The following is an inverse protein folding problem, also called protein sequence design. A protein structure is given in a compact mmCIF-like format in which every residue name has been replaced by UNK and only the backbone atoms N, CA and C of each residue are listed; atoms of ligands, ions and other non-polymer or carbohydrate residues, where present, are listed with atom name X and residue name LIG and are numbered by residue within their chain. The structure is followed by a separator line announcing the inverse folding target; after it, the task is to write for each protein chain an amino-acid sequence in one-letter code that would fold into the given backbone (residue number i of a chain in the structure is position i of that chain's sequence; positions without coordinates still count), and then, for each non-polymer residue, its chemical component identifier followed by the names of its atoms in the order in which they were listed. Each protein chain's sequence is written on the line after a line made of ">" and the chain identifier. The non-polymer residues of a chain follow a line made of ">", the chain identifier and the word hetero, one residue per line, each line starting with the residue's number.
data_IF_766473015616
#
_entry.id   IF_766473015616
#
_cell.length_a   1.000
_cell.length_b   1.000
_cell.length_c   1.000
_cell.angle_alpha   90.00
_cell.angle_beta   90.00
_cell.angle_gamma   90.00
#
_symmetry.space_group_name_H-M   'P 1'
#
loop_
_entity.id
_entity.type
_entity.pdbx_description
1 polymer ?
#
# COMPACT_ATOMS: atom_id res chain seq x y z
N UNK A 1 -40.56 62.40 -48.61
CA UNK A 1 -39.72 61.94 -46.88
C UNK A 1 -40.65 60.96 -46.57
N UNK A 2 -39.77 59.63 -47.72
CA UNK A 2 -39.61 58.52 -46.15
C UNK A 2 -39.27 57.61 -45.88
N UNK A 3 -39.47 57.54 -44.67
CA UNK A 3 -38.53 56.69 -43.59
C UNK A 3 -38.50 55.32 -43.55
N UNK A 4 -37.37 54.71 -43.36
CA UNK A 4 -36.77 53.84 -43.78
C UNK A 4 -36.58 53.23 -42.32
N UNK A 5 -36.91 52.16 -41.55
CA UNK A 5 -36.91 51.89 -40.80
C UNK A 5 -36.17 50.50 -40.42
N UNK A 6 -35.25 50.68 -40.02
CA UNK A 6 -34.46 49.15 -39.85
C UNK A 6 -34.32 48.79 -38.77
N UNK A 7 -35.00 47.26 -38.60
CA UNK A 7 -35.21 45.95 -37.79
C UNK A 7 -33.87 45.70 -37.75
N UNK A 8 -33.27 45.35 -36.65
CA UNK A 8 -31.70 44.80 -36.01
C UNK A 8 -32.08 43.50 -35.36
N UNK A 9 -31.66 42.84 -36.09
CA UNK A 9 -32.55 41.11 -35.35
C UNK A 9 -30.67 40.81 -34.58
N UNK A 10 -31.24 40.64 -33.20
CA UNK A 10 -30.03 40.27 -32.43
C UNK A 10 -29.89 38.49 -32.34
N UNK A 11 -29.08 38.42 -32.54
CA UNK A 11 -29.00 36.79 -32.77
C UNK A 11 -28.17 36.72 -31.14
N UNK A 12 -29.17 35.44 -30.31
CA UNK A 12 -28.57 35.28 -29.47
C UNK A 12 -27.84 34.16 -29.22
N UNK A 13 -26.47 33.87 -29.79
CA UNK A 13 -26.04 32.64 -29.42
C UNK A 13 -25.56 32.11 -28.38
N UNK A 14 -26.34 31.41 -28.06
CA UNK A 14 -26.39 30.28 -26.94
C UNK A 14 -25.19 29.85 -26.81
N UNK A 15 -24.26 29.42 -26.29
CA UNK A 15 -22.83 28.81 -25.79
C UNK A 15 -23.15 27.71 -25.17
N UNK A 16 -23.39 26.60 -25.48
CA UNK A 16 -23.27 25.18 -24.49
C UNK A 16 -22.31 24.73 -23.84
N UNK A 17 -21.80 25.15 -23.04
CA UNK A 17 -20.30 25.23 -21.98
C UNK A 17 -20.63 23.46 -21.76
N UNK A 18 -20.45 22.76 -22.15
CA UNK A 18 -20.20 21.00 -21.78
C UNK A 18 -19.21 21.44 -21.09
N UNK A 19 -19.29 21.57 -19.60
CA UNK A 19 -18.71 21.21 -18.63
C UNK A 19 -17.81 19.49 -19.11
N UNK A 20 -16.67 19.51 -19.62
CA UNK A 20 -16.24 18.00 -19.19
C UNK A 20 -15.76 17.59 -18.22
N UNK A 21 -16.30 16.94 -17.26
CA UNK A 21 -16.13 16.60 -16.08
C UNK A 21 -14.23 15.87 -16.35
N UNK A 22 -13.83 16.73 -15.61
CA UNK A 22 -12.40 16.50 -15.37
C UNK A 22 -12.69 14.99 -14.50
N UNK A 23 -12.24 13.83 -14.96
CA UNK A 23 -11.75 12.52 -14.23
C UNK A 23 -11.36 12.78 -13.88
N UNK A 24 -10.73 12.60 -12.23
CA UNK A 24 -9.67 12.97 -11.90
C UNK A 24 -8.81 12.24 -12.01
N UNK A 25 -7.55 12.24 -12.22
CA UNK A 25 -6.07 10.99 -12.53
C UNK A 25 -6.15 10.67 -11.61
N UNK A 26 -5.76 9.28 -11.70
CA UNK A 26 -5.76 8.32 -10.34
C UNK A 26 -4.83 8.30 -10.08
N UNK A 27 -4.07 8.32 -8.51
CA UNK A 27 -3.63 8.61 -7.83
C UNK A 27 -1.85 7.90 -8.31
N UNK A 28 -2.04 6.43 -8.58
CA UNK A 28 -1.08 5.40 -9.00
C UNK A 28 -0.88 5.52 -11.21
N UNK A 29 -1.54 6.57 -11.26
CA UNK A 29 -1.65 6.06 -13.00
C UNK A 29 -0.40 6.22 -13.93
N UNK A 30 0.52 6.81 -13.28
CA UNK A 30 2.07 7.11 -13.35
C UNK A 30 2.64 6.33 -12.79
N UNK A 31 2.78 5.08 -11.78
CA UNK A 31 3.50 4.18 -11.70
C UNK A 31 3.56 2.54 -12.83
N UNK A 32 4.74 2.43 -12.77
CA UNK A 32 4.95 1.39 -13.50
C UNK A 32 5.61 -0.15 -12.87
N UNK A 33 5.61 0.11 -11.48
CA UNK A 33 5.76 -1.13 -10.76
C UNK A 33 4.34 -1.28 -9.88
N UNK A 34 3.79 -2.38 -9.73
CA UNK A 34 2.88 -2.79 -8.93
C UNK A 34 2.91 -4.65 -8.60
N UNK A 35 3.16 -3.87 -6.85
CA UNK A 35 2.83 -5.52 -6.46
C UNK A 35 1.63 -5.83 -5.82
N UNK A 36 1.06 -7.01 -6.51
CA UNK A 36 -0.72 -7.22 -6.42
C UNK A 36 -1.09 -8.41 -5.38
N UNK A 37 -1.48 -8.74 -4.41
CA UNK A 37 -1.68 -9.55 -3.52
C UNK A 37 -2.99 -10.36 -3.46
N UNK A 38 -3.41 -10.59 -4.07
CA UNK A 38 -4.95 -11.43 -4.38
C UNK A 38 -5.13 -12.38 -3.08
N UNK A 39 -6.64 -12.19 -2.46
CA UNK A 39 -6.65 -13.18 -1.21
C UNK A 39 -8.04 -13.47 -1.40
N UNK A 40 -8.64 -14.62 -1.38
CA UNK A 40 -9.94 -15.24 -1.99
C UNK A 40 -10.76 -14.62 -1.61
N UNK A 41 -11.00 -14.56 -0.17
CA UNK A 41 -11.92 -13.90 -0.18
C UNK A 41 -11.22 -12.20 1.56
N UNK A 42 -12.36 -11.95 1.61
CA UNK A 42 -12.02 -11.13 3.72
C UNK A 42 -11.45 -11.81 4.49
N UNK A 43 -12.00 -12.80 4.80
CA UNK A 43 -11.20 -13.22 5.78
C UNK A 43 -10.09 -14.28 5.47
N UNK A 44 -9.34 -14.33 4.11
CA UNK A 44 -8.24 -15.37 3.57
C UNK A 44 -7.17 -14.71 4.31
N UNK A 45 -6.54 -15.88 5.24
CA UNK A 45 -4.86 -15.69 5.94
C UNK A 45 -3.80 -15.42 4.65
N UNK A 46 -3.97 -16.31 3.51
CA UNK A 46 -3.08 -16.63 2.50
C UNK A 46 -3.79 -15.50 1.11
N UNK A 47 -2.85 -15.07 0.27
CA UNK A 47 -2.88 -14.89 -0.68
C UNK A 47 -1.66 -14.74 -2.00
N UNK A 48 -1.91 -14.74 -2.78
CA UNK A 48 -0.89 -14.92 -4.49
C UNK A 48 -0.25 -13.92 -4.64
N UNK A 49 1.18 -13.55 -4.22
CA UNK A 49 1.21 -12.43 -4.87
C UNK A 49 2.03 -12.08 -6.24
N UNK A 50 1.89 -11.55 -7.05
CA UNK A 50 2.11 -11.17 -8.29
C UNK A 50 2.99 -10.21 -7.92
N UNK A 51 4.01 -9.81 -9.20
CA UNK A 51 4.82 -8.51 -9.23
C UNK A 51 4.51 -7.92 -10.90
N UNK A 52 4.05 -7.15 -11.30
CA UNK A 52 4.14 -6.38 -12.55
C UNK A 52 4.59 -5.03 -12.63
N UNK A 53 5.08 -4.98 -14.34
CA UNK A 53 6.02 -4.32 -14.85
C UNK A 53 5.14 -3.46 -15.64
N UNK A 54 5.24 -2.08 -16.37
CA UNK A 54 3.71 -1.17 -17.00
C UNK A 54 4.97 -0.76 -17.82
N UNK A 55 4.52 -1.06 -19.56
CA UNK A 55 5.00 -0.58 -20.66
C UNK A 55 3.96 0.06 -21.44
N UNK A 56 4.24 1.28 -21.71
CA UNK A 56 3.16 2.06 -22.09
C UNK A 56 1.64 1.70 -21.39
N UNK A 57 0.43 1.22 -21.57
CA UNK A 57 -0.40 0.86 -21.60
C UNK A 57 -0.73 -0.62 -21.11
N UNK A 58 0.30 -1.50 -20.98
CA UNK A 58 0.30 -2.69 -20.87
C UNK A 58 1.17 -3.20 -19.89
N UNK A 59 0.28 -3.80 -18.60
CA UNK A 59 1.25 -4.58 -17.23
C UNK A 59 1.68 -6.16 -17.91
N UNK A 60 2.89 -6.34 -17.36
CA UNK A 60 3.27 -7.92 -17.88
C UNK A 60 4.15 -8.32 -16.37
N UNK A 61 3.65 -9.58 -16.27
CA UNK A 61 4.37 -10.36 -15.26
C UNK A 61 5.87 -10.08 -14.56
N UNK A 62 6.86 -9.32 -14.39
CA UNK A 62 8.20 -9.55 -13.75
C UNK A 62 8.58 -10.15 -13.18
N UNK A 63 8.10 -10.73 -12.01
CA UNK A 63 8.58 -12.26 -10.98
C UNK A 63 7.46 -13.25 -11.38
N UNK A 64 8.27 -14.25 -10.67
CA UNK A 64 7.23 -15.85 -10.76
C UNK A 64 6.01 -15.34 -9.37
N UNK A 65 5.02 -15.12 -9.44
CA UNK A 65 3.90 -15.13 -8.50
C UNK A 65 4.56 -16.39 -7.33
N UNK A 66 3.99 -16.12 -6.36
CA UNK A 66 3.91 -16.80 -4.69
C UNK A 66 2.95 -16.45 -4.04
N UNK A 67 3.11 -17.64 -3.12
CA UNK A 67 2.55 -17.26 -1.61
C UNK A 67 2.63 -16.60 -0.90
N UNK A 68 1.89 -15.86 -0.07
CA UNK A 68 2.28 -14.64 0.91
C UNK A 68 0.93 -15.09 2.25
N UNK A 69 1.38 -14.65 3.31
CA UNK A 69 0.57 -14.56 4.81
C UNK A 69 0.53 -13.40 4.59
N UNK A 70 -1.18 -12.97 4.92
CA UNK A 70 -1.62 -11.46 5.49
C UNK A 70 -2.09 -11.88 6.96
N UNK A 71 -2.92 -10.63 6.98
CA UNK A 71 -3.89 -10.90 8.25
C UNK A 71 -4.46 -12.03 8.66
N UNK A 72 -4.05 -12.46 10.32
CA UNK A 72 -4.81 -13.25 10.85
C UNK A 72 -6.25 -13.44 10.61
N UNK A 73 -6.96 -12.29 10.91
CA UNK A 73 -8.89 -12.02 10.89
C UNK A 73 -8.65 -11.63 9.09
N UNK A 74 -7.54 -12.20 8.15
CA UNK A 74 -7.71 -11.53 6.73
C UNK A 74 -7.75 -10.02 6.20
N UNK A 75 -8.13 -9.34 5.53
CA UNK A 75 -8.07 -7.95 4.74
C UNK A 75 -9.40 -7.27 5.76
N UNK A 76 -9.28 -5.73 5.32
CA UNK A 76 -10.19 -5.01 5.39
C UNK A 76 -9.88 -3.63 4.55
N UNK A 77 -10.75 -2.83 4.15
CA UNK A 77 -10.16 -1.99 3.48
C UNK A 77 -9.09 -0.58 4.09
N UNK A 78 -8.40 -0.40 3.72
CA UNK A 78 -7.18 0.45 4.51
C UNK A 78 -7.52 2.09 3.89
N UNK A 79 -6.84 3.02 4.56
CA UNK A 79 -6.59 3.84 3.95
C UNK A 79 -4.89 4.30 3.21
N UNK A 80 -5.23 4.29 1.74
CA UNK A 80 -4.50 4.27 0.91
C UNK A 80 -4.51 5.58 -0.02
N UNK A 81 -4.32 5.11 -1.22
CA UNK A 81 -4.06 6.00 -2.51
C UNK A 81 -5.74 6.07 -3.18
N UNK A 82 -6.52 4.86 -2.92
CA UNK A 82 -7.95 4.65 -3.40
C UNK A 82 -8.41 5.38 -2.52
N UNK A 83 -9.94 5.97 -3.13
CA UNK A 83 -10.91 6.74 -2.59
C UNK A 83 -11.59 5.71 -1.81
N UNK A 84 -12.52 6.87 -0.22
CA UNK A 84 -12.94 5.57 0.24
C UNK A 84 -13.88 4.37 -0.09
N UNK A 85 -14.58 3.36 0.48
CA UNK A 85 -14.98 2.17 -0.27
C UNK A 85 -16.26 2.42 0.78
N UNK A 86 -17.25 1.98 0.33
CA UNK A 86 -18.65 1.68 0.83
C UNK A 86 -18.88 0.62 1.24
N UNK A 87 -18.41 -0.36 0.28
CA UNK A 87 -18.78 -1.67 0.86
C UNK A 87 -17.78 -2.68 1.36
N UNK A 88 -17.73 -3.57 3.01
CA UNK A 88 -16.59 -4.39 2.94
C UNK A 88 -16.49 -3.94 4.35
N UNK A 89 -15.50 -4.47 4.99
CA UNK A 89 -14.66 -4.44 6.20
C UNK A 89 -14.00 -3.11 6.51
N UNK A 90 -14.05 -2.48 7.18
CA UNK A 90 -13.01 -1.36 7.24
C UNK A 90 -11.84 -1.70 8.57
N UNK A 91 -10.23 -1.03 8.08
CA UNK A 91 -9.18 -1.48 9.19
C UNK A 91 -9.44 -0.51 9.92
N UNK A 92 -8.83 -1.40 10.82
CA UNK A 92 -8.67 -0.77 12.27
C UNK A 92 -7.44 -0.91 12.93
N UNK A 93 -7.31 -0.54 14.13
CA UNK A 93 -6.13 -0.70 14.82
C UNK A 93 -6.18 -1.83 15.97
N UNK A 94 -5.34 -2.89 15.74
CA UNK A 94 -5.51 -4.26 16.66
C UNK A 94 -6.45 -5.41 15.65
N UNK A 95 -7.06 -5.18 14.96
CA UNK A 95 -7.85 -5.62 14.44
C UNK A 95 -7.77 -7.39 13.69
N UNK A 96 -6.19 -7.50 13.07
CA UNK A 96 -5.37 -8.31 13.00
C UNK A 96 -5.61 -8.40 11.64
N UNK A 97 -5.98 -7.32 10.70
CA UNK A 97 -6.54 -7.45 9.02
C UNK A 97 -5.22 -6.61 8.53
N UNK A 98 -4.96 -7.46 7.37
CA UNK A 98 -4.13 -6.29 6.07
C UNK A 98 -4.81 -5.14 5.60
N UNK A 99 -4.67 -4.24 5.41
CA UNK A 99 -5.35 -3.31 4.47
C UNK A 99 -5.56 -3.91 3.40
N UNK A 100 -6.69 -3.54 2.67
CA UNK A 100 -7.34 -3.60 0.95
C UNK A 100 -6.84 -2.30 0.63
N UNK A 101 -7.11 -2.21 -0.86
CA UNK A 101 -6.64 -1.18 -1.21
C UNK A 101 -5.49 -1.36 -2.47
N UNK A 102 -5.44 0.63 -2.44
CA UNK A 102 -3.68 0.64 -3.16
C UNK A 102 -2.95 1.67 -2.36
N UNK A 103 -1.90 1.21 -2.48
CA UNK A 103 -0.65 2.09 -1.27
C UNK A 103 0.39 2.11 -2.30
N UNK A 104 1.25 3.41 -1.62
CA UNK A 104 2.52 3.66 -2.05
C UNK A 104 3.49 2.84 -1.33
N UNK A 105 4.74 2.74 -2.43
CA UNK A 105 5.61 1.52 -0.80
C UNK A 105 6.58 2.66 -0.83
N UNK A 106 6.59 2.78 0.66
CA UNK A 106 7.85 3.50 1.54
C UNK A 106 9.30 2.93 1.27
N UNK A 107 9.72 3.06 2.38
CA UNK A 107 11.24 3.07 2.82
C UNK A 107 11.75 1.42 2.69
N UNK A 108 12.55 0.77 2.06
CA UNK A 108 12.92 -0.82 2.62
C UNK A 108 13.54 -0.50 3.84
N UNK A 109 13.89 -1.79 4.51
CA UNK A 109 14.73 -1.38 5.74
C UNK A 109 15.23 -3.08 6.44
N UNK A 110 15.60 -2.99 7.33
CA UNK A 110 16.37 -4.30 7.89
C UNK A 110 17.32 -4.47 9.00
N UNK A 111 18.24 -5.36 9.35
CA UNK A 111 18.91 -5.40 10.09
C UNK A 111 20.67 -4.98 9.71
N UNK A 112 20.75 -5.12 8.63
CA UNK A 112 22.27 -5.03 8.35
C UNK A 112 22.18 -3.80 7.59
N UNK A 113 23.72 -3.39 7.33
CA UNK A 113 23.64 -1.55 7.35
C UNK A 113 23.35 -1.29 5.66
N UNK A 114 23.23 -2.47 4.63
CA UNK A 114 22.38 -1.76 3.53
C UNK A 114 21.86 -3.11 2.89
N UNK A 115 21.01 -2.79 1.66
CA UNK A 115 20.32 -3.77 1.06
C UNK A 115 20.62 -3.83 -0.38
N UNK A 116 20.23 -4.87 -1.21
CA UNK A 116 20.25 -4.58 -2.72
C UNK A 116 19.34 -4.40 -2.78
N UNK A 117 18.81 -3.12 -3.43
CA UNK A 117 17.29 -2.39 -3.12
C UNK A 117 17.97 -0.98 -3.58
N UNK A 118 16.87 -0.40 -4.77
CA UNK A 118 17.11 1.28 -5.11
C UNK A 118 16.34 1.75 -4.38
N UNK A 119 15.50 0.90 -3.83
CA UNK A 119 14.29 1.88 -2.86
C UNK A 119 15.51 2.70 -1.64
N UNK A 120 15.08 3.72 -1.07
CA UNK A 120 15.46 4.28 0.35
C UNK A 120 15.34 2.99 0.86
N UNK A 121 16.43 3.07 1.66
CA UNK A 121 16.93 1.77 3.29
C UNK A 121 17.14 2.61 4.43
N UNK A 122 16.47 2.09 5.43
CA UNK A 122 16.92 2.26 6.89
C UNK A 122 17.54 1.69 7.65
N UNK A 123 18.63 0.86 7.50
CA UNK A 123 18.93 0.16 9.23
C UNK A 123 18.63 0.71 10.47
N UNK A 124 18.03 -1.06 10.67
CA UNK A 124 17.11 -0.81 11.96
C UNK A 124 18.02 -0.80 13.30
N UNK A 125 18.45 -0.13 14.48
CA UNK A 125 18.93 -0.28 15.27
C UNK A 125 17.99 -0.79 16.55
N UNK A 126 18.51 -1.06 17.87
CA UNK A 126 17.46 -1.64 18.75
C UNK A 126 17.06 -0.67 19.47
N UNK A 127 16.73 0.47 19.12
CA UNK A 127 16.05 2.18 19.49
C UNK A 127 15.23 2.64 18.29
N UNK A 128 15.24 1.61 17.23
CA UNK A 128 14.14 1.96 16.50
C UNK A 128 13.14 0.85 16.83
N UNK A 129 11.02 1.75 16.86
CA UNK A 129 10.00 1.04 17.05
C UNK A 129 9.48 2.20 16.06
N UNK A 130 8.30 1.18 15.65
CA UNK A 130 7.43 1.43 14.79
C UNK A 130 6.16 2.10 16.13
N UNK A 131 5.82 3.36 15.79
CA UNK A 131 4.23 3.66 16.55
C UNK A 131 2.84 3.38 17.02
N UNK A 132 2.76 1.82 17.08
CA UNK A 132 1.48 1.62 17.49
C UNK A 132 0.44 2.27 18.37
N UNK A 133 0.48 3.43 18.77
CA UNK A 133 0.29 3.96 19.66
C UNK A 133 -1.23 4.40 19.68
N UNK A 134 -2.21 4.42 19.07
CA UNK A 134 -3.19 5.43 19.14
C UNK A 134 -2.90 6.83 19.35
N UNK A 135 -2.69 7.11 20.60
CA UNK A 135 -2.41 8.41 21.24
C UNK A 135 -1.59 9.35 21.09
N UNK A 136 -0.23 8.43 20.48
CA UNK A 136 1.02 9.02 20.45
C UNK A 136 0.77 9.97 18.77
N UNK A 137 1.51 11.04 19.15
CA UNK A 137 1.73 12.03 18.06
C UNK A 137 2.46 11.52 17.50
N UNK A 138 3.20 10.43 17.91
CA UNK A 138 4.50 9.67 16.49
C UNK A 138 3.71 8.71 16.09
N UNK A 139 2.25 8.36 16.61
CA UNK A 139 1.52 7.04 15.99
C UNK A 139 1.78 6.59 14.29
N UNK A 140 1.68 5.64 14.28
CA UNK A 140 2.23 5.17 12.57
C UNK A 140 3.39 5.67 11.92
N UNK A 141 4.28 5.69 12.54
CA UNK A 141 5.81 6.44 11.93
C UNK A 141 7.02 5.02 13.16
N UNK A 142 8.14 4.91 12.21
CA UNK A 142 9.32 4.03 12.69
C UNK A 142 10.12 5.67 13.30
N UNK A 143 10.32 5.29 14.41
CA UNK A 143 11.09 6.26 15.17
C UNK A 143 12.53 6.02 15.42
N UNK A 144 13.52 6.53 16.46
CA UNK A 144 14.78 6.27 17.04
C UNK A 144 14.39 6.73 18.16
N UNK A 145 14.04 5.93 19.36
CA UNK A 145 13.83 6.10 20.92
C UNK A 145 14.75 7.20 21.62
N UNK A 146 16.78 7.17 21.01
CA UNK A 146 17.60 7.61 20.65
C UNK A 146 17.74 9.41 20.37
N UNK A 147 16.50 9.37 19.50
CA UNK A 147 16.17 10.57 18.65
C UNK A 147 15.37 11.36 19.46
N UNK A 148 14.26 10.67 19.32
CA UNK A 148 13.03 11.00 20.03
C UNK A 148 12.95 11.05 21.52
N UNK A 149 13.92 10.38 22.20
CA UNK A 149 13.53 10.23 23.69
C UNK A 149 13.01 8.80 23.99
N UNK A 150 13.29 7.88 24.85
CA UNK A 150 12.47 6.61 25.85
C UNK A 150 11.21 6.92 26.01
N UNK A 151 10.47 7.64 26.56
CA UNK A 151 9.57 7.93 26.75
C UNK A 151 8.46 8.10 25.81
N UNK A 152 8.99 8.61 24.70
CA UNK A 152 8.18 8.76 23.52
C UNK A 152 7.63 7.57 22.87
N UNK A 153 8.93 6.94 23.04
CA UNK A 153 8.12 5.02 22.28
C UNK A 153 7.86 4.13 23.52
N UNK A 154 7.54 4.94 24.90
CA UNK A 154 6.43 4.23 25.90
C UNK A 154 5.26 3.51 24.90
N UNK A 155 4.79 2.17 25.31
CA UNK A 155 3.53 1.62 24.96
C UNK A 155 3.52 1.00 23.74
N UNK A 156 4.57 1.62 23.03
CA UNK A 156 4.70 0.87 21.48
C UNK A 156 5.24 -0.74 21.98
N UNK A 157 4.09 -1.64 20.71
CA UNK A 157 4.39 -3.07 21.18
C UNK A 157 5.63 -3.30 19.81
N UNK A 158 5.86 -2.43 18.44
CA UNK A 158 6.65 -3.10 17.10
C UNK A 158 7.72 -1.94 17.40
N UNK A 159 8.86 -3.28 18.12
CA UNK A 159 10.17 -3.11 17.98
C UNK A 159 10.92 -3.33 16.52
N UNK A 160 11.29 -2.30 16.25
CA UNK A 160 11.95 -2.99 14.53
C UNK A 160 12.98 -3.86 14.34
N UNK A 161 13.65 -3.75 15.61
CA UNK A 161 15.00 -5.38 15.83
C UNK A 161 14.01 -5.87 17.10
N UNK A 162 13.61 -6.87 15.97
CA UNK A 162 13.00 -7.80 16.80
C UNK A 162 13.66 -9.11 16.69
N UNK A 163 14.92 -9.54 16.46
CA UNK A 163 16.24 -10.10 16.81
C UNK A 163 16.53 -9.87 18.22
N UNK A 164 16.40 -8.47 18.52
CA UNK A 164 17.06 -8.25 20.08
C UNK A 164 16.28 -8.17 21.00
N UNK A 165 14.81 -8.05 20.58
CA UNK A 165 13.46 -8.01 21.44
C UNK A 165 13.02 -8.99 21.58
N UNK A 166 13.22 -10.36 20.73
CA UNK A 166 12.55 -11.29 20.72
C UNK A 166 13.22 -12.59 20.33
N UNK A 167 14.08 -12.36 20.61
CA UNK A 167 15.14 -14.51 20.54
C UNK A 167 15.18 -14.33 19.45
N UNK A 168 16.10 -13.21 18.29
CA UNK A 168 16.31 -13.78 16.71
C UNK A 168 15.12 -13.81 16.17
N UNK A 169 14.22 -13.62 16.24
CA UNK A 169 13.10 -13.40 15.40
C UNK A 169 13.03 -12.94 14.27
N UNK A 170 13.47 -13.06 13.47
CA UNK A 170 14.27 -12.66 11.72
C UNK A 170 13.02 -11.88 11.03
N UNK A 171 11.81 -11.66 11.91
CA UNK A 171 10.90 -10.94 10.57
C UNK A 171 10.89 -9.78 10.08
N UNK A 172 11.72 -8.91 10.75
CA UNK A 172 12.43 -7.56 10.20
C UNK A 172 13.49 -7.46 10.10
N UNK A 173 14.13 -8.74 9.22
CA UNK A 173 16.01 -8.48 9.14
C UNK A 173 15.92 -8.14 7.68
N UNK A 174 14.49 -8.18 6.75
CA UNK A 174 14.53 -7.22 5.37
C UNK A 174 12.91 -7.04 5.25
N UNK A 175 12.62 -6.01 4.95
CA UNK A 175 11.02 -5.45 4.43
C UNK A 175 10.91 -4.30 3.96
N UNK A 176 10.16 -3.42 3.92
CA UNK A 176 9.30 -2.61 2.95
C UNK A 176 8.48 -1.71 4.04
N UNK A 177 8.08 -0.65 3.70
CA UNK A 177 6.74 0.09 4.36
C UNK A 177 5.96 0.00 2.86
N UNK A 178 4.22 0.00 3.84
CA UNK A 178 3.58 -0.58 2.97
C UNK A 178 2.46 0.86 3.36
N UNK A 179 2.41 1.91 2.55
CA UNK A 179 2.31 3.38 3.06
C UNK A 179 0.60 3.53 3.38
N UNK A 180 -0.09 2.64 4.62
CA UNK A 180 -1.23 2.41 4.90
C UNK A 180 -1.60 3.56 5.59
N UNK A 181 -3.13 4.49 5.58
CA UNK A 181 -2.69 5.39 6.79
C UNK A 181 -1.69 6.69 6.83
N UNK A 182 -1.30 6.74 6.09
CA UNK A 182 0.31 7.83 6.24
C UNK A 182 -0.16 9.20 6.52
N UNK A 183 -1.29 9.15 6.85
CA UNK A 183 -2.15 10.50 7.61
C UNK A 183 -2.25 10.49 9.34
N UNK A 184 -1.73 9.40 9.64
CA UNK A 184 -1.93 8.71 10.68
C UNK A 184 -3.29 9.35 11.84
N UNK A 185 -4.16 8.68 11.30
CA UNK A 185 -5.41 8.72 11.72
C UNK A 185 -5.72 7.77 12.58
N UNK A 186 -5.72 8.08 14.02
CA UNK A 186 -5.87 7.33 15.00
C UNK A 186 -6.58 6.22 15.10
N UNK A 187 -6.63 5.30 15.30
CA UNK A 187 -7.33 4.06 15.43
C UNK A 187 -7.33 3.35 14.04
N UNK A 188 -7.12 4.06 13.22
CA UNK A 188 -7.14 3.14 11.49
C UNK A 188 -6.10 1.99 10.90
N UNK A 189 -5.73 2.08 11.80
CA UNK A 189 -4.01 0.67 11.91
C UNK A 189 -3.14 1.53 11.50
N UNK A 190 -1.60 1.03 12.06
CA UNK A 190 -0.72 1.33 11.83
C UNK A 190 0.22 0.39 11.55
N UNK A 191 1.29 0.81 11.21
CA UNK A 191 2.94 -0.06 11.09
C UNK A 191 3.00 -1.47 10.01
N UNK A 192 2.14 -0.83 9.04
CA UNK A 192 2.07 -2.13 7.94
C UNK A 192 3.04 -2.26 6.93
N UNK A 193 3.45 -3.23 7.03
CA UNK A 193 5.39 -3.40 6.65
C UNK A 193 4.57 -5.29 5.57
N UNK A 194 5.46 -5.04 4.58
CA UNK A 194 6.46 -5.97 3.61
C UNK A 194 7.07 -6.96 4.62
N UNK A 195 7.11 -8.18 5.13
CA UNK A 195 8.36 -8.62 5.89
C UNK A 195 8.44 -10.26 5.50
N UNK A 196 9.30 -10.52 6.44
CA UNK A 196 9.99 -11.84 6.28
C UNK A 196 9.02 -12.75 7.11
N UNK A 197 8.86 -14.41 6.94
CA UNK A 197 8.21 -15.18 7.48
C UNK A 197 8.97 -15.37 8.48
N UNK A 198 8.18 -15.74 9.34
CA UNK A 198 9.02 -16.19 10.98
C UNK A 198 9.34 -17.73 10.73
N UNK A 199 7.86 -18.39 10.36
CA UNK A 199 8.38 -19.78 9.99
C UNK A 199 6.69 -20.62 9.29
N UNK A 200 6.71 -21.49 8.17
CA UNK A 200 5.98 -21.99 7.70
C UNK A 200 4.48 -21.20 7.37
N UNK A 201 3.71 -21.69 7.44
CA UNK A 201 2.25 -20.58 7.74
C UNK A 201 1.74 -19.78 8.44
N UNK A 202 2.34 -19.20 9.15
CA UNK A 202 1.79 -18.56 10.20
C UNK A 202 1.44 -16.97 9.44
N UNK A 203 0.14 -16.73 10.10
CA UNK A 203 -0.52 -15.27 9.87
C UNK A 203 0.33 -14.00 10.16
N UNK A 204 -0.15 -12.81 9.74
CA UNK A 204 0.60 -11.84 10.73
C UNK A 204 -0.95 -11.38 11.49
N UNK A 205 0.22 -9.83 12.11
CA UNK A 205 -1.31 -9.31 12.55
C UNK A 205 -1.90 -8.28 11.86
N UNK A 206 -1.19 -8.04 10.28
CA UNK A 206 -1.90 -6.82 9.35
C UNK A 206 -0.59 -6.51 8.49
N UNK A 207 0.65 -6.97 8.38
CA UNK A 207 1.05 -6.82 7.50
C UNK A 207 1.47 -8.26 6.62
N UNK A 208 2.14 -8.10 5.53
CA UNK A 208 2.13 -9.10 4.61
C UNK A 208 3.71 -9.73 4.62
N UNK A 209 3.76 -10.90 4.49
CA UNK A 209 5.17 -11.69 4.86
C UNK A 209 5.49 -12.58 3.80
N UNK A 210 6.39 -12.87 3.58
CA UNK A 210 7.05 -14.03 2.41
C UNK A 210 8.78 -14.43 2.96
N UNK A 211 8.82 -15.42 2.15
CA UNK A 211 10.18 -15.68 2.44
C UNK A 211 10.73 -15.26 1.73
N UNK A 212 12.50 -14.95 2.62
CA UNK A 212 13.29 -14.31 2.26
C UNK A 212 13.74 -14.07 1.03
N UNK A 213 14.11 -15.55 -0.12
CA UNK A 213 14.32 -15.18 -1.22
C UNK A 213 13.68 -14.00 -2.49
N UNK A 214 12.28 -14.24 -2.04
CA UNK A 214 11.06 -14.21 -2.58
C UNK A 214 11.18 -12.32 -2.35
N UNK A 215 11.67 -11.73 -0.78
CA UNK A 215 11.32 -10.22 -0.23
C UNK A 215 12.93 -9.52 -1.38
N UNK A 216 13.84 -10.77 -1.55
CA UNK A 216 15.47 -10.05 -1.88
C UNK A 216 14.93 -9.76 -3.36
N UNK A 217 14.33 -10.92 -4.29
CA UNK A 217 13.95 -10.79 -5.51
C UNK A 217 12.86 -9.14 -5.70
N UNK A 218 12.09 -9.23 -4.95
CA UNK A 218 11.26 -7.75 -4.86
C UNK A 218 11.89 -6.56 -4.58
N UNK A 219 12.53 -6.60 -3.82
CA UNK A 219 13.86 -5.79 -3.39
C UNK A 219 14.81 -5.17 -4.83
N UNK A 220 15.42 -6.10 -5.14
CA UNK A 220 16.13 -5.61 -6.34
C UNK A 220 15.96 -5.40 -7.65
N UNK A 221 14.20 -5.54 -7.14
CA UNK A 221 13.19 -5.04 -8.28
C UNK A 221 12.90 -3.96 -8.55
N UNK A 222 12.43 -3.40 -7.30
CA UNK A 222 11.61 -2.14 -7.37
C UNK A 222 12.32 -1.04 -7.24
N UNK A 223 11.92 -0.33 -8.15
CA UNK A 223 12.83 0.93 -8.37
C UNK A 223 12.01 2.29 -8.09
N UNK A 224 12.39 3.32 -7.35
CA UNK A 224 11.93 4.76 -6.61
C UNK A 224 11.13 5.18 -8.04
N UNK A 225 11.79 5.58 -9.36
CA UNK A 225 11.60 6.20 -10.04
C UNK A 225 9.94 5.25 -11.29
N UNK A 226 10.33 4.03 -10.72
CA UNK A 226 8.85 3.83 -11.14
C UNK A 226 7.85 3.77 -10.34
N UNK A 227 7.53 4.40 -9.54
CA UNK A 227 6.57 4.75 -8.30
C UNK A 227 5.53 3.67 -8.17
N UNK A 228 6.20 2.58 -7.50
CA UNK A 228 5.62 1.00 -7.10
C UNK A 228 4.39 1.90 -6.15
N UNK A 229 3.73 0.99 -6.07
CA UNK A 229 2.47 1.00 -5.60
C UNK A 229 2.16 -0.54 -5.14
N UNK A 230 1.76 -0.90 -4.17
CA UNK A 230 1.17 -2.45 -3.35
C UNK A 230 -0.36 -2.17 -3.31
N UNK A 231 -0.82 -3.35 -4.25
CA UNK A 231 -2.06 -3.76 -4.03
C UNK A 231 -2.42 -4.62 -3.16
N UNK A 232 -3.64 -4.92 -2.29
CA UNK A 232 -4.33 -6.34 -1.48
C UNK A 232 -5.49 -6.13 -1.67
N UNK A 233 -6.27 -6.99 -2.23
CA UNK A 233 -7.44 -7.23 -2.22
C UNK A 233 -8.11 -8.64 -1.93
N UNK A 234 -9.18 -8.97 -1.88
CA UNK A 234 -10.00 -9.95 -2.41
C UNK A 234 -10.31 -9.90 -3.67
N UNK A 235 -10.08 -11.17 -4.46
CA UNK A 235 -10.52 -11.25 -5.56
C UNK A 235 -11.73 -10.54 -6.33
N UNK A 236 -12.65 -10.91 -5.63
CA UNK A 236 -13.77 -10.47 -6.28
C UNK A 236 -13.79 -8.78 -6.48
N UNK A 237 -13.36 -7.91 -5.25
CA UNK A 237 -13.33 -6.56 -5.28
C UNK A 237 -12.44 -6.26 -6.32
N UNK A 238 -10.94 -7.21 -6.60
CA UNK A 238 -9.95 -6.98 -7.24
C UNK A 238 -10.29 -6.92 -8.95
N UNK A 239 -11.12 -7.92 -8.83
CA UNK A 239 -12.17 -7.85 -10.63
C UNK A 239 -13.08 -6.51 -10.62
N UNK A 240 -13.31 -6.17 -9.81
CA UNK A 240 -14.98 -5.13 -9.76
C UNK A 240 -14.35 -3.32 -9.99
N UNK A 241 -13.04 -3.17 -9.50
CA UNK A 241 -12.15 -2.32 -9.82
C UNK A 241 -11.02 -2.31 -10.64
N UNK A 242 -10.67 -3.29 -11.33
CA UNK A 242 -9.49 -3.67 -12.12
C UNK A 242 -9.20 -2.95 -13.26
N UNK A 243 -10.41 -2.80 -13.83
CA UNK A 243 -10.69 -1.66 -15.13
C UNK A 243 -10.84 -0.29 -15.05
N UNK A 244 -11.37 -0.29 -14.18
CA UNK A 244 -11.74 1.40 -13.90
C UNK A 244 -10.68 2.11 -13.11
N UNK A 245 -9.76 1.09 -12.39
CA UNK A 245 -8.26 1.27 -11.78
C UNK A 245 -7.24 1.60 -12.52
N UNK A 246 -7.56 0.60 -14.14
CA UNK A 246 -6.08 0.55 -15.12
C UNK A 246 -5.18 -0.09 -13.74
N UNK A 247 -5.41 -1.67 -13.21
CA UNK A 247 -4.25 -2.44 -12.21
C UNK A 247 -4.14 -3.13 -13.39
N UNK A 248 -3.34 -4.37 -13.20
CA UNK A 248 -2.56 -5.39 -13.72
C UNK A 248 -4.10 -6.30 -13.74
N UNK A 249 -3.90 -7.39 -15.43
CA UNK A 249 -4.85 -8.24 -15.31
C UNK A 249 -4.49 -9.47 -14.23
N UNK A 250 -4.97 -10.13 -13.35
CA UNK A 250 -5.09 -10.87 -13.05
C UNK A 250 -5.54 -12.29 -13.75
N UNK A 251 -4.51 -13.18 -14.11
CA UNK A 251 -5.44 -14.33 -14.63
C UNK A 251 -6.24 -15.17 -14.39
N UNK A 252 -7.35 -15.98 -15.42
CA UNK A 252 -8.48 -17.00 -14.74
C UNK A 252 -7.93 -17.67 -13.56
N UNK A 253 -9.28 -17.45 -12.24
CA UNK A 253 -8.48 -18.43 -11.70
C UNK A 253 -8.41 -20.02 -12.43
N UNK A 254 -7.46 -20.77 -11.90
CA UNK A 254 -6.95 -22.37 -11.77
C UNK A 254 -8.78 -22.70 -11.43
#
# INVERSE_FOLDING_TARGET
>A
MRLFASLAALALLCSCSTSAERVSALPWQASRQAIVVVVADWNSQRGTLHAYERSGTTWREALPAHEVMVGRSGSAWGLGLHPAMGEGPVKREGDGRSPAGVFAIGHAFGYADAAATALPYDAMRGSHYCMDVPASPLYNRIVDADLVGAAAVAGSTEPMRLDLHSAGDPRYKLGFVIEHNAAARANAGSCIFAHLRRSGSEPTAGCTSMDEPRMQALLGWLRPEARPVFVLMPESEYRRVQAGWRLPSIGAAP
#
